data_IF_569546451517
#
_entry.id   IF_569546451517
#
_cell.length_a   1.000
_cell.length_b   1.000
_cell.length_c   1.000
_cell.angle_alpha   90.00
_cell.angle_beta   90.00
_cell.angle_gamma   90.00
#
_symmetry.space_group_name_H-M   'P 1'
#
loop_
_entity.id
_entity.type
_entity.pdbx_description
1 polymer ?
#
# COMPACT_ATOMS: atom_id res chain seq x y z
N UNK A 1 32.18 -29.41 -5.55
CA UNK A 1 32.24 -28.45 -4.66
C UNK A 1 31.21 -27.63 -5.03
N UNK A 2 30.19 -27.06 -4.32
CA UNK A 2 28.96 -26.07 -4.83
C UNK A 2 29.61 -25.02 -4.36
N UNK A 3 30.23 -23.66 -4.69
CA UNK A 3 30.03 -22.68 -4.47
C UNK A 3 29.37 -22.04 -3.16
N UNK A 4 29.63 -22.00 -1.96
CA UNK A 4 28.18 -21.10 -1.12
C UNK A 4 28.71 -19.50 -1.81
N UNK A 5 27.56 -19.22 -2.32
CA UNK A 5 27.22 -17.43 -2.76
C UNK A 5 27.28 -17.21 -1.11
N UNK A 6 28.13 -16.12 -0.82
CA UNK A 6 28.02 -15.71 0.15
C UNK A 6 27.41 -14.44 -0.04
N UNK A 7 26.01 -14.54 1.20
CA UNK A 7 24.90 -13.01 1.35
C UNK A 7 25.53 -12.11 2.07
N UNK A 8 25.67 -11.30 1.00
CA UNK A 8 26.96 -9.91 1.95
C UNK A 8 25.46 -9.85 3.06
N UNK A 9 25.88 -9.73 4.22
CA UNK A 9 24.74 -9.43 5.17
C UNK A 9 24.70 -7.72 5.29
N UNK A 10 23.31 -7.87 4.76
CA UNK A 10 22.85 -6.44 4.70
C UNK A 10 23.12 -5.81 6.21
N UNK A 11 23.68 -4.58 6.53
CA UNK A 11 23.87 -3.92 7.32
C UNK A 11 22.04 -3.84 8.73
N UNK A 12 22.30 -3.96 9.80
CA UNK A 12 21.17 -4.43 10.19
C UNK A 12 20.44 -2.72 10.48
N UNK A 13 21.32 -1.74 10.45
CA UNK A 13 20.58 -0.94 10.19
C UNK A 13 20.38 0.04 9.24
N UNK A 14 19.89 -0.79 7.96
CA UNK A 14 19.25 -0.42 6.71
C UNK A 14 18.08 -1.30 6.16
N UNK A 15 17.74 -2.85 7.03
CA UNK A 15 16.80 -3.13 6.57
C UNK A 15 15.77 -2.05 7.75
N UNK A 16 15.09 -1.35 6.28
CA UNK A 16 14.01 -0.53 6.93
C UNK A 16 12.97 -0.76 7.99
N UNK A 17 12.33 0.59 8.43
CA UNK A 17 11.35 0.34 9.23
C UNK A 17 10.41 -0.37 8.87
N UNK A 18 10.03 -1.40 7.46
CA UNK A 18 9.25 -0.75 6.63
C UNK A 18 8.97 -1.84 5.70
N UNK A 19 8.41 -3.11 6.01
CA UNK A 19 7.43 -3.80 5.28
C UNK A 19 7.23 -4.87 6.46
N UNK A 20 5.80 -5.30 6.50
CA UNK A 20 5.56 -6.93 7.46
C UNK A 20 6.42 -7.60 7.30
N UNK A 21 7.03 -8.30 6.27
CA UNK A 21 7.65 -9.22 6.46
C UNK A 21 9.09 -9.45 6.90
N UNK A 22 9.53 -7.71 6.84
CA UNK A 22 11.12 -7.38 7.06
C UNK A 22 11.03 -7.48 8.72
N UNK A 23 9.88 -6.90 9.32
CA UNK A 23 9.82 -6.96 10.69
C UNK A 23 9.87 -8.29 11.14
N UNK A 24 9.65 -9.45 10.64
CA UNK A 24 8.79 -11.08 10.81
C UNK A 24 10.86 -11.43 10.94
N UNK A 25 11.22 -11.00 9.98
CA UNK A 25 12.44 -10.92 9.69
C UNK A 25 13.62 -11.11 10.50
N UNK A 26 13.19 -9.85 10.79
CA UNK A 26 13.94 -9.48 12.06
C UNK A 26 14.01 -9.86 13.25
N UNK A 27 13.00 -9.72 13.76
CA UNK A 27 12.68 -10.18 15.19
C UNK A 27 12.69 -12.25 15.30
N UNK A 28 12.65 -12.81 14.37
CA UNK A 28 12.45 -14.11 14.19
C UNK A 28 14.40 -14.42 14.29
N UNK A 29 15.20 -13.32 14.18
CA UNK A 29 16.78 -13.52 13.89
C UNK A 29 16.97 -13.30 15.43
N UNK A 30 16.69 -12.50 16.01
CA UNK A 30 16.57 -11.56 17.47
C UNK A 30 16.43 -13.04 18.31
N UNK A 31 15.62 -13.82 17.98
CA UNK A 31 15.44 -14.44 18.79
C UNK A 31 16.12 -15.75 18.64
N UNK A 32 17.15 -16.05 17.25
CA UNK A 32 17.92 -16.95 16.93
C UNK A 32 17.17 -17.99 16.66
N UNK A 33 15.49 -17.92 15.89
CA UNK A 33 14.89 -18.99 15.78
C UNK A 33 15.34 -19.06 14.00
N UNK A 34 15.07 -20.51 13.55
CA UNK A 34 15.00 -21.01 12.10
C UNK A 34 13.83 -20.50 11.33
N UNK A 35 13.38 -20.28 10.09
CA UNK A 35 12.45 -20.87 9.99
C UNK A 35 11.23 -21.48 9.87
N UNK A 36 12.45 -23.07 9.99
CA UNK A 36 11.67 -24.14 10.19
C UNK A 36 10.68 -24.14 11.82
N UNK A 37 11.62 -23.64 12.61
CA UNK A 37 11.29 -23.19 14.33
C UNK A 37 10.36 -22.31 14.45
N UNK A 38 10.34 -21.33 13.66
CA UNK A 38 9.35 -20.10 14.63
C UNK A 38 8.01 -21.13 13.34
N UNK A 39 7.89 -21.43 12.12
CA UNK A 39 6.51 -21.84 11.71
C UNK A 39 6.24 -22.93 12.36
N UNK A 40 6.80 -24.06 13.08
CA UNK A 40 6.30 -24.81 13.69
C UNK A 40 5.54 -24.52 15.36
N UNK A 41 5.84 -22.92 15.69
CA UNK A 41 5.82 -22.63 16.88
C UNK A 41 4.41 -21.70 16.34
N UNK A 42 4.29 -21.74 15.10
CA UNK A 42 2.90 -21.22 14.85
C UNK A 42 1.86 -22.02 13.96
N UNK A 43 2.30 -23.40 14.19
CA UNK A 43 1.66 -24.35 13.04
C UNK A 43 1.59 -23.90 12.12
N UNK A 44 2.33 -23.04 10.97
CA UNK A 44 2.55 -23.29 9.82
C UNK A 44 3.56 -23.90 9.33
N UNK A 45 3.89 -24.29 7.76
CA UNK A 45 4.85 -24.76 7.64
C UNK A 45 6.11 -23.38 6.92
N UNK A 46 7.27 -24.19 7.12
CA UNK A 46 8.72 -23.53 7.00
C UNK A 46 8.61 -22.67 5.50
N UNK A 47 8.36 -23.24 4.16
CA UNK A 47 7.60 -22.57 2.67
C UNK A 47 6.93 -21.27 3.05
N UNK A 48 5.73 -21.27 4.35
CA UNK A 48 5.01 -20.42 4.35
C UNK A 48 5.70 -19.12 4.62
N UNK A 49 6.48 -19.37 5.78
CA UNK A 49 7.45 -18.49 6.61
C UNK A 49 8.38 -17.79 5.78
N UNK A 50 8.42 -18.24 5.13
CA UNK A 50 10.08 -17.87 3.62
C UNK A 50 8.90 -16.83 2.80
N UNK A 51 7.64 -17.13 2.29
CA UNK A 51 6.99 -16.30 1.39
C UNK A 51 6.66 -15.36 2.36
N UNK A 52 6.22 -15.37 3.41
CA UNK A 52 6.02 -14.67 4.53
C UNK A 52 6.92 -12.72 4.47
N UNK A 53 8.07 -13.79 4.93
CA UNK A 53 9.46 -12.72 5.00
C UNK A 53 9.88 -12.28 3.85
N UNK A 54 9.67 -12.96 2.90
CA UNK A 54 9.76 -12.16 1.51
C UNK A 54 8.97 -11.66 1.20
N UNK A 55 8.21 -11.05 1.41
CA UNK A 55 6.47 -10.39 0.94
C UNK A 55 6.07 -10.54 -0.22
N UNK A 56 5.79 -12.11 -0.41
CA UNK A 56 5.35 -13.02 -1.49
C UNK A 56 4.28 -12.79 -0.97
N UNK A 57 3.64 -13.38 0.18
CA UNK A 57 2.54 -13.28 0.45
C UNK A 57 2.10 -11.76 0.95
N UNK A 58 0.86 -11.21 0.30
CA UNK A 58 0.53 -10.07 0.12
C UNK A 58 -0.76 -10.57 1.52
N UNK A 59 -1.60 -11.36 1.68
CA UNK A 59 -2.59 -11.41 2.72
C UNK A 59 -2.56 -12.54 3.40
N UNK A 60 -1.78 -12.46 5.11
CA UNK A 60 -1.68 -12.82 6.21
C UNK A 60 -2.58 -12.54 7.17
N UNK A 61 -3.62 -13.87 7.33
CA UNK A 61 -4.74 -13.89 8.47
C UNK A 61 -4.46 -13.18 9.82
N UNK A 62 -5.45 -12.71 10.62
CA UNK A 62 -5.27 -12.00 11.83
C UNK A 62 -4.78 -13.05 12.94
N UNK A 63 -5.39 -14.22 12.78
CA UNK A 63 -5.06 -15.61 13.65
C UNK A 63 -3.56 -15.63 13.77
N UNK A 64 -2.91 -15.80 12.21
CA UNK A 64 -1.33 -15.82 12.05
C UNK A 64 -0.50 -14.96 12.60
N UNK A 65 -0.86 -13.26 12.33
CA UNK A 65 -0.22 -12.22 12.83
C UNK A 65 0.04 -12.17 14.55
N UNK A 66 -1.45 -12.43 15.07
CA UNK A 66 -1.83 -12.99 16.47
C UNK A 66 -0.85 -13.61 17.08
N UNK A 67 -0.40 -15.03 16.32
CA UNK A 67 0.65 -16.13 16.56
C UNK A 67 2.30 -15.43 16.65
N UNK A 68 2.15 -15.42 15.49
CA UNK A 68 3.58 -14.39 15.26
C UNK A 68 4.02 -13.62 16.20
N UNK A 69 3.06 -12.19 16.51
CA UNK A 69 3.21 -11.02 17.78
C UNK A 69 3.72 -12.41 18.89
N UNK A 70 2.48 -13.08 19.16
CA UNK A 70 3.17 -13.72 20.89
C UNK A 70 4.38 -14.36 20.31
N UNK A 71 4.39 -15.42 19.40
CA UNK A 71 5.87 -16.05 19.36
C UNK A 71 7.24 -15.66 19.52
N UNK A 72 6.80 -14.15 18.88
CA UNK A 72 8.05 -12.94 18.50
C UNK A 72 8.32 -12.02 19.37
N UNK A 73 7.58 -11.85 20.80
CA UNK A 73 7.14 -11.11 21.85
C UNK A 73 6.81 -9.04 21.24
N UNK A 74 6.13 -9.40 19.93
CA UNK A 74 6.13 -8.51 18.98
C UNK A 74 4.70 -7.62 19.65
N UNK A 75 4.22 -6.48 19.42
CA UNK A 75 3.20 -5.62 19.65
C UNK A 75 2.21 -5.91 18.20
N UNK A 76 1.19 -6.28 18.53
CA UNK A 76 -0.32 -7.09 17.57
C UNK A 76 -0.61 -5.66 16.41
N UNK A 77 -0.96 -4.49 17.29
CA UNK A 77 -1.55 -3.42 16.65
C UNK A 77 -0.19 -3.04 15.62
N UNK A 78 0.60 -3.62 16.43
CA UNK A 78 2.17 -3.31 15.27
C UNK A 78 2.30 -3.81 14.00
N UNK A 79 2.18 -5.00 14.53
CA UNK A 79 1.93 -6.07 13.16
C UNK A 79 1.20 -5.51 11.74
N UNK A 80 -0.23 -5.69 12.26
CA UNK A 80 -1.41 -5.44 12.21
C UNK A 80 -0.91 -4.19 11.24
N UNK A 81 -0.65 -3.07 11.92
CA UNK A 81 0.00 -1.81 10.60
C UNK A 81 0.61 -2.05 9.70
N UNK A 82 1.15 -2.66 10.24
CA UNK A 82 2.37 -3.27 9.45
C UNK A 82 2.46 -4.22 7.97
N UNK A 83 1.28 -4.52 8.24
CA UNK A 83 0.38 -5.55 7.30
C UNK A 83 -0.27 -4.17 6.17
N UNK A 84 -1.30 -3.79 6.47
CA UNK A 84 -1.93 -2.79 6.26
C UNK A 84 -1.61 -1.80 5.40
N UNK A 85 0.06 -1.14 6.03
CA UNK A 85 0.94 -0.63 5.15
C UNK A 85 1.22 -1.28 3.58
N UNK A 86 1.87 -2.79 3.98
CA UNK A 86 2.32 -3.42 2.70
C UNK A 86 1.10 -3.42 1.66
N UNK A 87 0.27 -3.61 2.21
CA UNK A 87 -1.28 -4.10 1.39
C UNK A 87 -1.31 -2.69 0.92
N UNK A 88 -1.72 -1.11 1.35
CA UNK A 88 -2.07 -0.24 0.92
C UNK A 88 -0.87 -0.20 0.05
N UNK A 89 0.30 -0.68 -0.06
CA UNK A 89 1.25 0.31 -1.19
C UNK A 89 0.72 -0.39 -2.80
N UNK A 90 -0.45 -0.96 -2.39
CA UNK A 90 -1.31 -1.25 -3.79
C UNK A 90 -2.55 -0.42 -3.64
N UNK A 91 -2.70 0.38 -3.06
CA UNK A 91 -4.11 1.12 -2.76
C UNK A 91 -3.55 2.39 -3.83
N UNK A 92 -4.50 2.97 -4.53
CA UNK A 92 -4.09 4.12 -5.32
C UNK A 92 -4.64 5.09 -4.26
N UNK A 93 -3.58 6.15 -3.70
CA UNK A 93 -4.01 7.18 -3.06
C UNK A 93 -5.85 7.73 -3.23
N UNK A 94 -5.88 8.33 -2.35
CA UNK A 94 -7.39 8.13 -2.01
C UNK A 94 -8.08 8.55 -3.52
N UNK A 95 -8.64 7.62 -4.24
CA UNK A 95 -9.38 7.91 -5.54
C UNK A 95 -10.38 9.20 -5.50
N UNK A 96 -10.71 9.85 -5.51
CA UNK A 96 -11.29 11.08 -5.63
C UNK A 96 -12.66 10.35 -6.00
N UNK A 97 -13.29 9.86 -5.34
CA UNK A 97 -14.72 9.38 -6.13
C UNK A 97 -15.38 10.28 -6.39
N UNK A 98 -15.86 10.64 -7.52
CA UNK A 98 -17.11 11.10 -7.87
C UNK A 98 -16.94 12.20 -9.27
N UNK A 99 -15.70 12.60 -9.49
CA UNK A 99 -15.39 13.63 -11.05
C UNK A 99 -14.65 13.05 -12.36
N UNK A 100 -15.68 12.09 -13.05
CA UNK A 100 -15.03 12.10 -14.57
C UNK A 100 -15.07 13.56 -15.39
N UNK A 101 -14.36 13.87 -16.30
CA UNK A 101 -14.80 14.67 -17.07
C UNK A 101 -14.53 14.12 -18.31
N UNK A 102 -15.35 14.42 -19.37
CA UNK A 102 -15.50 14.14 -20.86
C UNK A 102 -14.74 15.08 -21.84
N UNK A 103 -13.99 14.17 -22.75
CA UNK A 103 -13.27 15.01 -23.66
C UNK A 103 -14.05 15.55 -24.55
N UNK A 104 -14.23 17.26 -24.74
CA UNK A 104 -15.16 17.61 -25.74
C UNK A 104 -14.54 17.08 -27.47
N UNK A 105 -13.52 16.71 -27.51
CA UNK A 105 -12.82 16.42 -28.91
C UNK A 105 -13.16 14.80 -29.40
N UNK A 106 -12.92 14.13 -28.59
CA UNK A 106 -13.28 12.41 -28.38
C UNK A 106 -14.17 11.78 -28.01
N UNK A 107 -14.87 12.43 -27.05
CA UNK A 107 -15.87 11.49 -25.76
C UNK A 107 -15.23 10.76 -24.73
N UNK A 108 -14.34 10.47 -24.57
CA UNK A 108 -13.30 9.27 -23.65
C UNK A 108 -13.61 10.30 -22.39
N UNK A 109 -14.34 9.96 -21.45
CA UNK A 109 -13.73 9.81 -19.83
C UNK A 109 -12.68 9.85 -19.42
N UNK A 110 -12.10 10.89 -18.86
CA UNK A 110 -10.62 11.05 -18.24
C UNK A 110 -11.16 11.22 -16.72
N UNK A 111 -10.16 11.21 -16.21
CA UNK A 111 -10.03 11.46 -14.44
C UNK A 111 -9.71 13.12 -14.55
N UNK A 112 -11.10 14.04 -13.67
CA UNK A 112 -10.96 14.74 -13.64
C UNK A 112 -9.40 15.88 -12.98
N UNK A 113 -8.73 14.99 -12.78
CA UNK A 113 -6.93 15.50 -12.79
C UNK A 113 -6.43 15.17 -13.56
N UNK A 114 -6.67 15.25 -14.97
CA UNK A 114 -6.39 14.90 -15.86
C UNK A 114 -6.23 16.22 -16.34
N UNK A 115 -4.97 16.44 -17.03
CA UNK A 115 -4.52 17.87 -17.71
C UNK A 115 -4.86 17.35 -19.36
N UNK A 116 -5.08 16.46 -19.67
CA UNK A 116 -4.94 16.21 -21.09
C UNK A 116 -5.61 14.75 -21.62
N UNK A 117 -6.44 14.38 -22.55
CA UNK A 117 -6.94 13.62 -22.93
C UNK A 117 -6.15 12.14 -23.25
N UNK A 118 -6.25 11.05 -22.79
CA UNK A 118 -5.61 9.82 -22.63
C UNK A 118 -6.16 8.87 -23.87
N UNK A 119 -6.84 9.46 -24.44
CA UNK A 119 -7.25 8.94 -25.99
C UNK A 119 -6.85 9.90 -27.23
N UNK A 120 -7.02 11.02 -27.32
CA UNK A 120 -6.56 12.11 -28.00
C UNK A 120 -5.55 13.02 -28.09
N UNK A 121 -5.18 13.34 -27.30
CA UNK A 121 -4.56 14.34 -26.72
C UNK A 121 -4.84 15.60 -26.18
N UNK A 122 -5.91 16.01 -26.46
CA UNK A 122 -6.63 17.52 -26.50
C UNK A 122 -6.34 17.87 -24.83
N UNK A 123 -5.69 18.96 -24.24
CA UNK A 123 -6.29 19.89 -23.24
C UNK A 123 -7.30 19.54 -23.04
N UNK A 124 -7.74 19.24 -21.35
CA UNK A 124 -8.94 18.72 -20.73
C UNK A 124 -9.36 20.25 -19.92
N UNK A 125 -10.20 20.58 -19.50
CA UNK A 125 -10.54 22.16 -18.88
C UNK A 125 -9.98 21.77 -17.42
N UNK A 126 -9.47 22.66 -16.75
CA UNK A 126 -9.24 22.74 -15.69
C UNK A 126 -9.96 23.01 -14.22
N UNK A 127 -9.76 22.01 -13.24
CA UNK A 127 -10.67 22.57 -12.21
C UNK A 127 -10.35 23.77 -11.18
N UNK A 128 -11.36 23.82 -10.34
CA UNK A 128 -11.27 25.17 -9.35
C UNK A 128 -11.91 24.26 -8.17
N UNK A 129 -11.67 24.65 -6.82
CA UNK A 129 -11.96 24.46 -5.86
C UNK A 129 -12.77 25.31 -5.20
N UNK A 130 -13.98 24.86 -4.63
CA UNK A 130 -14.99 25.62 -3.83
C UNK A 130 -14.30 26.21 -2.51
N UNK A 131 -14.25 27.34 -2.39
CA UNK A 131 -13.83 28.07 -0.93
C UNK A 131 -14.84 27.55 0.05
N UNK A 132 -15.84 27.60 0.03
CA UNK A 132 -16.71 27.43 0.81
C UNK A 132 -16.86 25.83 1.35
N UNK A 133 -16.95 24.36 0.41
CA UNK A 133 -16.75 22.93 0.87
C UNK A 133 -15.77 22.27 0.40
N UNK A 134 -14.52 22.90 -0.12
CA UNK A 134 -13.46 22.27 -1.52
C UNK A 134 -13.78 21.17 -1.71
N UNK A 135 -15.08 21.30 -2.09
CA UNK A 135 -15.60 20.60 -3.41
C UNK A 135 -14.86 21.02 -4.78
N UNK A 136 -14.05 20.01 -5.36
CA UNK A 136 -13.22 20.21 -7.15
C UNK A 136 -14.80 20.42 -8.00
N UNK A 137 -14.22 21.41 -8.52
CA UNK A 137 -15.46 21.62 -9.86
C UNK A 137 -15.10 21.94 -10.97
N UNK A 138 -15.33 21.89 -11.94
CA UNK A 138 -14.70 22.91 -13.37
C UNK A 138 -14.84 23.89 -13.36
N UNK A 139 -13.48 24.90 -13.51
CA UNK A 139 -13.33 25.89 -14.06
C UNK A 139 -14.72 26.97 -14.84
N UNK A 140 -15.78 26.23 -15.15
CA UNK A 140 -16.42 26.73 -15.97
C UNK A 140 -18.20 26.54 -15.57
N UNK A 141 -18.03 26.04 -14.00
CA UNK A 141 -18.88 25.93 -13.37
C UNK A 141 -19.20 27.22 -12.40
N UNK A 142 -20.37 28.34 -12.68
CA UNK A 142 -20.82 29.24 -11.96
C UNK A 142 -21.09 28.60 -10.63
N UNK A 143 -21.57 27.45 -10.00
CA UNK A 143 -22.18 27.26 -8.62
C UNK A 143 -21.83 25.96 -8.64
N UNK A 144 -21.31 25.54 -7.18
CA UNK A 144 -20.82 24.55 -6.71
C UNK A 144 -21.83 23.44 -6.88
N UNK A 145 -21.22 22.37 -7.31
CA UNK A 145 -22.10 21.47 -7.27
C UNK A 145 -22.30 20.27 -6.04
N UNK A 146 -21.50 20.33 -4.68
CA UNK A 146 -21.82 19.62 -3.43
C UNK A 146 -22.56 20.49 -2.64
N UNK A 147 -22.37 22.45 -2.58
CA UNK A 147 -22.98 23.25 -1.70
C UNK A 147 -23.93 23.92 -2.21
N UNK A 148 -23.94 24.15 -3.71
CA UNK A 148 -24.23 25.29 -4.42
C UNK A 148 -24.29 26.57 -4.31
N UNK A 149 -23.30 26.71 -3.74
CA UNK A 149 -22.60 28.06 -3.33
C UNK A 149 -21.85 28.87 -4.62
N UNK A 150 -21.73 30.05 -5.01
CA UNK A 150 -20.92 30.58 -6.06
C UNK A 150 -19.34 30.02 -6.27
N UNK A 151 -18.76 29.84 -7.39
CA UNK A 151 -17.05 29.55 -7.48
C UNK A 151 -16.38 30.69 -8.03
#
# INVERSE_FOLDING_TARGET
>A
MMARRKLQKRSFDDIARGSFGGLIFAARKQHVLTQAQLAEKIERDRPWLSDVETGKITHVLDEDIRALAHALGLDVDQLLSARNRSSSRLSPEPENIGMRQTCNTCGKSNPSTANFCSNCGEKLPENIECPACHLTNRSEANFCNGCGEPL
#
